data_IF_594693498033
#
_entry.id   IF_594693498033
#
_cell.length_a   1.000
_cell.length_b   1.000
_cell.length_c   1.000
_cell.angle_alpha   90.00
_cell.angle_beta   90.00
_cell.angle_gamma   90.00
#
_symmetry.space_group_name_H-M   'P 1'
#
loop_
_entity.id
_entity.type
_entity.pdbx_description
1 polymer ?
#
# COMPACT_ATOMS: atom_id res chain seq x y z
N UNK A 1 -37.76 -37.62 32.89
CA UNK A 1 -37.82 -36.40 34.37
C UNK A 1 -36.42 -35.22 33.76
N UNK A 2 -36.21 -34.45 33.55
CA UNK A 2 -35.90 -33.63 33.01
C UNK A 2 -34.36 -33.43 33.08
N UNK A 3 -33.13 -33.80 32.60
CA UNK A 3 -31.81 -32.49 32.70
C UNK A 3 -31.55 -32.37 31.45
N UNK A 4 -31.47 -31.15 30.49
CA UNK A 4 -30.26 -30.08 30.98
C UNK A 4 -29.32 -30.00 29.93
N UNK A 5 -29.23 -29.11 28.74
CA UNK A 5 -28.31 -28.80 27.68
C UNK A 5 -26.96 -28.35 28.49
N UNK A 6 -25.69 -28.56 28.55
CA UNK A 6 -24.83 -27.50 28.75
C UNK A 6 -23.93 -27.38 27.32
N UNK A 7 -24.66 -26.49 26.43
CA UNK A 7 -23.62 -25.69 25.22
C UNK A 7 -22.40 -25.16 26.46
N UNK A 8 -21.10 -25.89 26.13
CA UNK A 8 -19.86 -25.24 26.22
C UNK A 8 -19.81 -23.95 25.22
N UNK A 9 -20.31 -22.96 25.44
CA UNK A 9 -19.84 -21.83 24.29
C UNK A 9 -18.66 -21.61 24.55
N UNK A 10 -17.57 -22.17 24.20
CA UNK A 10 -15.46 -21.55 24.50
C UNK A 10 -16.02 -20.34 23.50
N UNK A 11 -16.25 -19.22 24.38
CA UNK A 11 -16.00 -17.76 24.21
C UNK A 11 -14.54 -17.88 23.54
N UNK A 12 -14.12 -17.78 22.51
CA UNK A 12 -12.97 -17.75 21.91
C UNK A 12 -12.94 -15.85 21.90
N UNK A 13 -12.58 -15.48 23.33
CA UNK A 13 -11.86 -14.02 23.49
C UNK A 13 -11.00 -13.85 22.81
N UNK A 14 -10.97 -13.61 21.44
CA UNK A 14 -10.35 -12.47 20.51
C UNK A 14 -9.78 -11.45 21.39
N UNK A 15 -9.09 -11.63 22.19
CA UNK A 15 -7.78 -10.72 22.62
C UNK A 15 -7.55 -9.92 21.43
N UNK A 16 -8.49 -8.86 20.75
CA UNK A 16 -8.14 -7.87 20.19
C UNK A 16 -6.65 -7.12 20.22
N UNK A 17 -5.55 -7.31 20.22
CA UNK A 17 -4.53 -6.53 20.40
C UNK A 17 -4.49 -5.17 20.48
N UNK A 18 -5.41 -4.87 20.82
CA UNK A 18 -5.77 -3.16 21.03
C UNK A 18 -5.53 -2.67 22.14
N UNK A 19 -4.40 -3.09 22.67
CA UNK A 19 -3.50 -2.30 24.07
C UNK A 19 -2.47 -2.89 24.01
N UNK A 20 -1.10 -1.83 23.41
CA UNK A 20 -1.02 -1.22 24.30
C UNK A 20 0.02 -0.19 23.11
N UNK A 21 -0.45 0.90 22.25
CA UNK A 21 0.27 2.12 22.22
C UNK A 21 0.81 3.11 23.30
N UNK A 22 2.11 2.43 23.42
CA UNK A 22 2.87 2.52 24.36
C UNK A 22 3.62 3.55 24.08
N UNK A 23 2.96 5.52 24.83
CA UNK A 23 3.66 6.45 24.97
C UNK A 23 4.67 6.90 23.48
N UNK A 24 4.04 6.64 22.82
CA UNK A 24 4.45 7.16 20.81
C UNK A 24 4.22 8.84 21.38
N UNK A 25 5.39 9.96 21.02
CA UNK A 25 5.15 11.14 21.59
C UNK A 25 4.04 11.80 20.62
N UNK A 26 3.83 13.28 20.58
CA UNK A 26 3.33 14.04 19.39
C UNK A 26 4.35 14.34 18.16
N UNK A 27 3.57 14.73 17.16
CA UNK A 27 4.73 15.07 16.38
C UNK A 27 4.89 13.98 15.30
N UNK A 28 6.41 13.92 14.27
CA UNK A 28 6.72 13.37 13.55
C UNK A 28 7.32 12.01 14.41
N UNK A 29 7.74 11.77 15.09
CA UNK A 29 8.84 10.83 15.70
C UNK A 29 7.59 10.26 16.48
N UNK A 30 6.30 10.77 16.85
CA UNK A 30 4.99 10.02 17.05
C UNK A 30 4.36 9.03 16.11
N UNK A 31 4.01 9.81 15.25
CA UNK A 31 3.58 9.17 13.79
C UNK A 31 4.65 7.80 13.48
N UNK A 32 5.66 7.92 13.18
CA UNK A 32 7.25 6.63 13.17
C UNK A 32 6.59 5.56 13.83
N UNK A 33 6.53 5.76 15.65
CA UNK A 33 6.88 4.51 16.95
C UNK A 33 5.03 4.37 16.46
N UNK A 34 3.83 5.38 16.13
CA UNK A 34 2.43 4.65 16.11
C UNK A 34 2.14 3.87 14.84
N UNK A 35 3.19 4.05 13.37
CA UNK A 35 3.01 3.36 12.34
C UNK A 35 3.89 1.94 12.46
N UNK A 36 5.32 2.01 13.17
CA UNK A 36 5.77 0.61 13.62
C UNK A 36 4.90 -0.43 14.71
N UNK A 37 3.84 0.39 15.02
CA UNK A 37 3.43 -0.34 16.21
C UNK A 37 1.75 -0.63 15.35
N UNK A 38 1.52 -0.83 13.65
CA UNK A 38 0.58 -0.70 13.71
C UNK A 38 -0.58 -0.19 13.24
N UNK A 39 -0.33 1.23 12.92
CA UNK A 39 -1.51 2.01 12.78
C UNK A 39 -1.26 2.65 11.50
N UNK A 40 -2.39 1.92 10.88
CA UNK A 40 -2.43 2.35 9.09
C UNK A 40 -2.45 3.91 8.80
N UNK A 41 -3.39 4.70 10.00
CA UNK A 41 -2.92 6.28 9.36
C UNK A 41 -1.60 7.04 10.31
N UNK A 42 -1.03 6.33 10.88
CA UNK A 42 0.32 6.99 11.10
C UNK A 42 1.45 6.64 9.88
N UNK A 43 0.87 5.04 9.55
CA UNK A 43 2.14 4.74 8.51
C UNK A 43 1.47 5.69 6.97
N UNK A 44 0.43 6.11 7.00
CA UNK A 44 0.01 7.33 6.25
C UNK A 44 0.68 8.31 5.86
N UNK A 45 1.18 9.13 7.43
CA UNK A 45 1.58 10.72 7.75
C UNK A 45 3.00 10.00 7.45
N UNK A 46 3.66 8.74 8.36
CA UNK A 46 5.44 8.97 7.52
C UNK A 46 5.39 8.83 6.18
N UNK A 47 4.87 7.93 5.37
CA UNK A 47 4.68 7.95 3.62
C UNK A 47 4.29 9.08 3.48
N UNK A 48 3.47 10.26 3.60
CA UNK A 48 3.36 11.43 3.36
C UNK A 48 4.98 12.50 3.93
N UNK A 49 5.42 12.16 4.50
CA UNK A 49 6.45 13.07 4.87
C UNK A 49 7.73 12.11 3.54
N UNK A 50 7.96 10.89 3.35
CA UNK A 50 8.72 10.41 3.00
C UNK A 50 8.43 10.76 1.58
N UNK A 51 7.35 11.08 1.18
CA UNK A 51 6.84 11.52 -0.85
C UNK A 51 7.61 13.04 -1.20
N UNK A 52 7.02 13.34 0.16
CA UNK A 52 7.99 14.97 0.21
C UNK A 52 9.50 15.13 0.17
N UNK A 53 10.13 14.14 0.69
CA UNK A 53 11.59 13.75 0.75
C UNK A 53 11.76 13.23 -0.87
N UNK A 54 11.27 12.28 -0.80
CA UNK A 54 11.95 11.38 -2.09
C UNK A 54 11.20 12.23 -3.52
N UNK A 55 10.62 13.13 -3.42
CA UNK A 55 10.42 14.22 -4.75
C UNK A 55 11.37 14.75 -5.12
N UNK A 56 12.36 15.16 -4.23
CA UNK A 56 13.79 16.00 -4.17
C UNK A 56 15.09 15.37 -3.94
N UNK A 57 15.16 14.03 -3.64
CA UNK A 57 15.85 13.48 -3.38
C UNK A 57 15.92 12.26 -4.78
N UNK A 58 14.99 11.84 -5.32
CA UNK A 58 14.23 10.89 -6.56
C UNK A 58 14.32 9.51 -5.73
N UNK A 59 14.29 9.47 -4.58
CA UNK A 59 13.93 8.03 -4.23
C UNK A 59 12.44 7.87 -2.89
N UNK A 60 11.74 7.22 -4.01
CA UNK A 60 10.18 7.10 -3.36
C UNK A 60 10.67 5.96 -2.69
N UNK A 61 11.02 5.11 -2.31
CA UNK A 61 11.14 3.80 -2.05
C UNK A 61 10.23 3.97 -0.80
N UNK A 62 11.21 4.44 0.40
CA UNK A 62 10.35 4.50 1.63
C UNK A 62 8.82 5.05 1.42
N UNK A 63 8.48 6.02 1.11
CA UNK A 63 7.27 6.31 0.50
C UNK A 63 6.25 5.57 0.00
N UNK A 64 6.63 4.68 -0.78
CA UNK A 64 6.07 3.21 -1.39
C UNK A 64 5.53 2.33 -0.52
N UNK A 65 7.02 1.68 0.34
CA UNK A 65 7.01 1.02 1.74
C UNK A 65 5.59 1.47 2.76
N UNK A 66 5.89 2.76 2.98
CA UNK A 66 4.79 2.70 4.04
C UNK A 66 3.19 3.24 3.66
N UNK A 67 3.32 3.72 2.40
CA UNK A 67 2.10 3.68 1.98
C UNK A 67 1.27 2.19 1.49
N UNK A 68 1.88 1.80 1.22
CA UNK A 68 1.70 0.06 0.67
C UNK A 68 0.96 -0.29 2.29
N UNK A 69 1.79 -0.22 3.16
CA UNK A 69 1.50 -0.78 4.31
C UNK A 69 0.19 0.08 5.05
N UNK A 70 0.08 1.28 4.75
CA UNK A 70 -0.81 1.81 5.44
C UNK A 70 -2.22 1.07 4.71
N UNK A 71 -2.10 1.04 3.14
CA UNK A 71 -3.14 0.65 2.14
C UNK A 71 -3.86 -0.67 3.07
N UNK A 72 -2.66 -1.62 2.82
CA UNK A 72 -3.07 -3.22 3.53
C UNK A 72 -3.88 -3.33 4.90
N UNK A 73 -3.01 -1.80 5.86
CA UNK A 73 -4.15 -1.83 6.93
C UNK A 73 -5.65 -1.27 6.65
N UNK A 74 -5.65 -0.60 5.95
CA UNK A 74 -7.22 -0.57 5.54
C UNK A 74 -7.69 1.02 5.15
N UNK A 75 -6.24 1.88 5.22
CA UNK A 75 -6.31 3.25 5.34
C UNK A 75 -6.35 3.95 4.10
N UNK A 76 -7.37 4.66 3.72
CA UNK A 76 -7.86 4.90 2.13
C UNK A 76 -6.85 6.33 1.49
N UNK A 77 -6.45 6.82 2.93
CA UNK A 77 -5.13 7.89 2.28
C UNK A 77 -3.72 7.16 1.94
N UNK A 78 -3.27 5.65 2.35
CA UNK A 78 -2.28 4.88 1.89
C UNK A 78 -2.62 4.39 0.29
N UNK A 79 -3.57 3.98 -0.30
CA UNK A 79 -4.33 4.44 -1.42
C UNK A 79 -4.36 5.46 -2.13
N UNK A 80 -3.96 6.93 -1.55
CA UNK A 80 -3.86 8.38 -1.82
C UNK A 80 -2.35 8.46 -2.48
N UNK A 81 -1.34 8.26 -1.62
CA UNK A 81 -0.37 8.59 -1.86
C UNK A 81 0.41 7.08 -2.62
N UNK A 82 -0.11 6.28 -2.69
CA UNK A 82 0.32 5.28 -3.83
C UNK A 82 -0.06 5.99 -5.23
N UNK A 83 -1.70 6.44 -5.21
CA UNK A 83 -2.09 6.87 -6.93
C UNK A 83 -0.84 8.26 -6.88
N UNK A 84 -0.25 9.12 -5.96
CA UNK A 84 0.88 10.18 -5.96
C UNK A 84 1.99 9.28 -6.47
N UNK A 85 2.37 8.32 -6.44
CA UNK A 85 3.92 7.78 -6.42
C UNK A 85 3.97 6.83 -7.67
N UNK A 86 2.50 6.44 -8.07
CA UNK A 86 2.55 6.06 -9.86
C UNK A 86 2.67 7.07 -10.77
N UNK A 87 1.85 8.63 -10.08
CA UNK A 87 1.91 9.49 -11.29
C UNK A 87 3.63 9.98 -11.22
N UNK A 88 4.39 9.65 -10.57
CA UNK A 88 5.41 10.07 -10.39
C UNK A 88 6.70 8.83 -10.18
N UNK A 89 6.11 7.31 -11.02
CA UNK A 89 7.41 7.22 -10.35
C UNK A 89 8.38 7.27 -11.93
N UNK A 90 8.51 7.82 -12.90
CA UNK A 90 9.35 8.19 -13.26
C UNK A 90 10.76 9.35 -12.60
N UNK A 91 10.03 9.96 -11.91
CA UNK A 91 11.22 10.94 -10.64
C UNK A 91 12.14 9.75 -9.71
N UNK A 92 11.73 8.32 -9.74
CA UNK A 92 12.46 7.36 -9.09
C UNK A 92 13.83 7.14 -10.05
N UNK A 93 14.87 7.13 -9.48
CA UNK A 93 15.98 6.91 -9.72
C UNK A 93 16.19 5.37 -10.27
N UNK A 94 15.69 4.38 -9.56
CA UNK A 94 15.49 3.30 -10.49
C UNK A 94 14.16 2.98 -11.08
N UNK A 95 14.18 2.58 -12.11
CA UNK A 95 13.03 2.24 -13.11
C UNK A 95 12.67 1.22 -12.87
N UNK A 96 13.56 0.01 -12.30
CA UNK A 96 13.36 -1.36 -12.57
C UNK A 96 12.52 -1.71 -11.30
N UNK A 97 12.84 -1.12 -9.87
CA UNK A 97 11.83 -1.11 -8.86
C UNK A 97 10.24 -0.71 -8.52
N UNK A 98 10.45 0.96 -9.39
CA UNK A 98 9.31 1.77 -10.23
C UNK A 98 8.06 1.10 -11.09
N UNK A 99 9.28 0.44 -11.87
CA UNK A 99 8.16 -1.21 -12.79
C UNK A 99 7.37 -1.33 -11.57
N UNK A 100 8.60 -2.77 -11.31
CA UNK A 100 7.37 -3.69 -10.16
C UNK A 100 6.69 -2.77 -9.35
N UNK A 101 6.29 -1.71 -8.90
CA UNK A 101 5.31 -0.78 -7.97
C UNK A 101 4.32 -0.86 -8.93
N UNK A 102 4.33 -0.03 -10.16
CA UNK A 102 3.11 -0.34 -10.82
C UNK A 102 2.61 -1.02 -11.51
N UNK A 103 3.25 -2.24 -12.09
CA UNK A 103 3.31 -3.76 -11.59
C UNK A 103 1.98 -4.62 -10.81
N UNK A 104 2.67 -3.97 -9.72
CA UNK A 104 2.00 -4.51 -8.69
C UNK A 104 0.48 -4.00 -8.38
N UNK A 105 0.33 -2.56 -8.99
CA UNK A 105 -1.14 -1.76 -8.80
C UNK A 105 -1.60 -2.18 -9.91
N UNK A 106 -1.00 -2.65 -11.57
CA UNK A 106 -2.11 -3.40 -12.51
C UNK A 106 -2.60 -4.83 -11.94
N UNK A 107 -1.72 -5.41 -11.43
CA UNK A 107 -2.23 -6.66 -10.40
C UNK A 107 -3.42 -6.42 -10.08
N UNK A 108 -3.10 -6.02 -8.94
CA UNK A 108 -4.01 -5.43 -7.72
C UNK A 108 -5.35 -5.52 -8.64
N UNK A 109 -5.49 -4.36 -9.77
CA UNK A 109 -6.48 -3.68 -10.24
C UNK A 109 -7.30 -4.80 -11.20
N UNK A 110 -6.39 -5.51 -12.00
CA UNK A 110 -7.24 -6.88 -12.26
C UNK A 110 -7.53 -7.62 -11.93
N UNK A 111 -7.22 -7.99 -10.29
CA UNK A 111 -7.90 -9.25 -9.50
C UNK A 111 -9.14 -8.47 -8.89
N UNK A 112 -9.29 -7.38 -8.79
CA UNK A 112 -10.83 -6.50 -8.26
C UNK A 112 -11.59 -6.55 -9.40
N UNK A 113 -10.72 -6.79 -10.77
CA UNK A 113 -12.30 -6.75 -11.65
C UNK A 113 -12.68 -8.71 -11.91
N UNK A 114 -11.90 -8.86 -11.63
CA UNK A 114 -12.14 -10.39 -11.80
C UNK A 114 -12.73 -10.63 -10.61
N UNK A 115 -12.81 -10.33 -9.50
CA UNK A 115 -13.78 -10.56 -8.64
C UNK A 115 -14.79 -10.01 -8.40
N UNK A 116 -14.94 -8.84 -9.08
CA UNK A 116 -16.58 -8.66 -9.49
C UNK A 116 -16.30 -7.50 -8.45
N UNK A 117 -15.58 -6.85 -7.68
CA UNK A 117 -15.27 -5.54 -6.89
C UNK A 117 -15.64 -3.95 -7.24
N UNK A 118 -16.92 -3.91 -7.71
CA UNK A 118 -17.26 -2.57 -9.18
C UNK A 118 -16.57 -1.53 -8.05
N UNK A 119 -15.59 -1.10 -8.20
CA UNK A 119 -15.43 0.32 -7.76
C UNK A 119 -16.61 1.41 -7.56
N UNK A 120 -16.97 1.63 -6.72
CA UNK A 120 -17.84 2.62 -6.63
C UNK A 120 -17.77 3.89 -7.00
N UNK A 121 -16.86 3.97 -7.78
CA UNK A 121 -16.28 5.82 -8.58
C UNK A 121 -16.97 5.16 -10.08
N UNK A 122 -16.55 6.38 -10.68
CA UNK A 122 -16.83 6.46 -12.16
C UNK A 122 -15.66 5.01 -12.50
N UNK A 123 -16.58 4.07 -13.71
CA UNK A 123 -15.72 2.57 -13.44
C UNK A 123 -14.40 3.36 -14.46
N UNK A 124 -13.38 2.38 -13.79
CA UNK A 124 -11.96 2.22 -14.39
C UNK A 124 -10.73 3.75 -14.34
N UNK A 125 -10.89 4.27 -13.58
CA UNK A 125 -10.10 5.64 -14.34
C UNK A 125 -8.49 5.39 -13.13
N UNK A 126 -8.89 4.96 -11.93
CA UNK A 126 -7.66 4.64 -11.56
C UNK A 126 -6.90 3.36 -11.75
N UNK A 127 -6.95 2.38 -12.20
CA UNK A 127 -6.96 1.71 -12.35
C UNK A 127 -5.97 0.94 -13.94
N UNK A 128 -6.78 2.08 -14.83
CA UNK A 128 -6.13 2.65 -16.43
C UNK A 128 -5.50 3.48 -15.77
N UNK A 129 -5.02 4.73 -15.08
CA UNK A 129 -4.21 5.52 -14.70
C UNK A 129 -2.82 5.10 -14.44
N UNK A 130 -2.86 3.89 -13.80
CA UNK A 130 -1.69 2.60 -13.82
C UNK A 130 -1.03 2.24 -14.70
N UNK A 131 -2.20 1.66 -15.42
CA UNK A 131 -1.19 1.16 -16.89
C UNK A 131 -0.98 2.21 -17.75
N UNK A 132 -1.09 3.19 -17.75
CA UNK A 132 -0.47 4.53 -18.65
C UNK A 132 0.55 4.97 -18.05
N UNK A 133 0.93 4.83 -16.59
CA UNK A 133 2.21 5.38 -16.21
C UNK A 133 2.98 4.14 -16.43
N UNK A 134 2.63 2.86 -16.52
CA UNK A 134 3.47 1.80 -16.70
C UNK A 134 3.96 2.01 -18.25
N UNK A 135 3.55 2.09 -18.68
CA UNK A 135 3.66 1.86 -20.28
C UNK A 135 4.20 3.53 -20.75
N UNK A 136 4.16 4.61 -20.10
CA UNK A 136 4.85 5.71 -19.98
C UNK A 136 6.76 5.33 -19.94
N UNK A 137 6.54 4.86 -18.28
CA UNK A 137 7.74 4.41 -17.96
C UNK A 137 8.65 3.10 -18.77
N UNK A 138 8.11 2.48 -19.53
CA UNK A 138 8.71 1.59 -20.36
C UNK A 138 8.89 1.67 -21.53
N UNK A 139 8.50 3.22 -21.77
CA UNK A 139 9.16 4.10 -22.81
C UNK A 139 10.46 4.66 -22.60
N UNK A 140 10.47 5.31 -21.31
CA UNK A 140 12.10 5.15 -20.62
C UNK A 140 12.98 4.29 -20.68
N UNK A 141 12.67 3.06 -20.76
CA UNK A 141 13.75 2.04 -19.98
C UNK A 141 14.20 1.00 -21.26
N UNK A 142 15.31 0.30 -20.75
CA UNK A 142 15.76 -0.42 -21.48
C UNK A 142 15.38 -1.84 -21.52
N UNK A 143 15.03 -2.89 -22.50
CA UNK A 143 14.32 -4.22 -23.07
C UNK A 143 14.81 -4.69 -21.46
N UNK A 144 16.46 -4.82 -21.20
CA UNK A 144 16.85 -5.75 -19.99
C UNK A 144 16.66 -5.31 -18.86
N UNK A 145 15.90 -3.63 -18.31
CA UNK A 145 15.17 -3.65 -17.55
C UNK A 145 13.97 -3.83 -16.85
N UNK A 146 13.45 -3.90 -18.18
CA UNK A 146 12.01 -4.88 -18.12
C UNK A 146 12.16 -5.92 -17.93
N UNK A 147 12.89 -6.78 -18.29
CA UNK A 147 13.19 -7.95 -18.32
C UNK A 147 13.10 -8.37 -17.08
N UNK A 148 14.64 -7.66 -16.38
CA UNK A 148 14.30 -7.55 -14.78
C UNK A 148 13.74 -7.50 -13.72
N UNK A 149 12.90 -6.27 -14.42
CA UNK A 149 11.26 -5.90 -13.27
C UNK A 149 10.59 -6.93 -13.51
N UNK A 150 9.90 -7.42 -14.62
CA UNK A 150 9.31 -8.63 -14.58
C UNK A 150 10.17 -10.06 -14.62
N UNK A 151 11.02 -10.12 -13.38
CA UNK A 151 11.83 -11.10 -12.90
C UNK A 151 11.19 -11.38 -11.66
N UNK A 152 10.57 -10.66 -11.34
CA UNK A 152 10.47 -10.64 -9.93
C UNK A 152 9.49 -9.13 -9.56
N UNK A 153 8.16 -10.10 -9.27
CA UNK A 153 6.54 -9.32 -9.13
C UNK A 153 6.79 -9.58 -7.32
N UNK A 154 6.35 -8.04 -7.00
CA UNK A 154 5.54 -7.83 -5.73
C UNK A 154 4.45 -8.27 -4.96
N UNK A 155 4.35 -8.74 -3.79
CA UNK A 155 3.47 -9.67 -3.33
C UNK A 155 2.46 -9.06 -2.88
#
# INVERSE_FOLDING_TARGET
>A
MKALLCFFSVALASISLSAIAADCPSGAEGHLCRAETGDAHAMFKVARAAYMEGRETGDLSEAYDWAWKSKKGGDRWGRQILKMIYINANLHHDPVEAHRWLTRGVNEGNRKKEEGEADSGPADSGHKVVILWLMRLEETMTQEQIDEANSQTLD
#
